data_IF_462769926033
#
_entry.id   IF_462769926033
#
_cell.length_a   1.000
_cell.length_b   1.000
_cell.length_c   1.000
_cell.angle_alpha   90.00
_cell.angle_beta   90.00
_cell.angle_gamma   90.00
#
_symmetry.space_group_name_H-M   'P 1'
#
loop_
_entity.id
_entity.type
_entity.pdbx_description
1 polymer ?
#
# COMPACT_ATOMS: atom_id res chain seq x y z
N UNK A 1 -2.13 -10.50 -0.25
CA UNK A 1 -2.00 -11.89 -1.36
C UNK A 1 -3.49 -12.36 -1.72
N UNK A 2 -4.22 -13.19 -1.46
CA UNK A 2 -4.98 -13.66 -1.74
C UNK A 2 -6.59 -12.82 -2.32
N UNK A 3 -6.76 -11.72 -1.60
CA UNK A 3 -7.67 -10.50 -2.46
C UNK A 3 -7.08 -10.34 -3.60
N UNK A 4 -5.65 -9.93 -4.01
CA UNK A 4 -4.99 -9.52 -5.09
C UNK A 4 -5.34 -11.12 -6.30
N UNK A 5 -5.38 -11.95 -5.34
CA UNK A 5 -5.36 -13.31 -6.33
C UNK A 5 -6.78 -13.39 -6.85
N UNK A 6 -7.71 -13.21 -5.98
CA UNK A 6 -9.13 -13.27 -6.27
C UNK A 6 -9.26 -12.07 -7.80
N UNK A 7 -8.84 -10.56 -7.69
CA UNK A 7 -8.55 -10.06 -8.83
C UNK A 7 -8.32 -10.55 -10.10
N UNK A 8 -7.49 -11.48 -10.12
CA UNK A 8 -6.67 -11.92 -11.73
C UNK A 8 -8.11 -12.17 -12.50
N UNK A 9 -8.12 -11.15 -13.67
CA UNK A 9 -8.93 -11.85 -14.99
C UNK A 9 -9.37 -13.02 -15.10
N UNK A 10 -8.64 -14.09 -15.01
CA UNK A 10 -8.89 -15.63 -15.37
C UNK A 10 -9.77 -16.03 -14.03
N UNK A 11 -9.51 -15.28 -12.75
CA UNK A 11 -10.52 -15.70 -11.39
C UNK A 11 -11.85 -15.26 -11.87
N UNK A 12 -11.55 -13.61 -12.46
CA UNK A 12 -12.82 -12.71 -12.52
C UNK A 12 -13.77 -13.40 -13.51
N UNK A 13 -13.23 -13.69 -14.82
CA UNK A 13 -13.39 -14.03 -15.75
C UNK A 13 -14.61 -15.68 -15.74
N UNK A 14 -14.69 -16.03 -14.68
CA UNK A 14 -15.60 -17.43 -13.91
C UNK A 14 -16.50 -17.07 -13.77
N UNK A 15 -17.47 -16.24 -14.76
CA UNK A 15 -19.02 -15.97 -14.47
C UNK A 15 -20.08 -17.01 -13.72
N UNK A 16 -19.82 -18.10 -14.00
CA UNK A 16 -20.64 -19.48 -13.25
C UNK A 16 -20.04 -19.61 -11.98
N UNK A 17 -18.89 -19.34 -11.71
CA UNK A 17 -18.04 -19.61 -10.30
C UNK A 17 -18.96 -18.40 -9.52
N UNK A 18 -18.89 -17.25 -10.31
CA UNK A 18 -19.44 -16.57 -9.33
C UNK A 18 -20.92 -16.02 -9.24
N UNK A 19 -21.58 -17.08 -9.61
CA UNK A 19 -22.98 -16.80 -9.89
C UNK A 19 -23.24 -17.77 -8.67
N UNK A 20 -22.69 -18.51 -8.13
CA UNK A 20 -23.52 -19.92 -7.14
C UNK A 20 -22.83 -19.46 -5.61
N UNK A 21 -22.03 -18.31 -5.70
CA UNK A 21 -21.19 -17.84 -4.57
C UNK A 21 -22.60 -16.95 -3.66
N UNK A 22 -22.82 -17.64 -2.46
CA UNK A 22 -23.55 -16.46 -1.88
C UNK A 22 -23.66 -15.29 -1.36
N UNK A 23 -24.54 -14.58 -1.41
CA UNK A 23 -24.26 -13.03 -1.21
C UNK A 23 -24.40 -12.52 -0.37
N UNK A 24 -23.91 -13.02 0.58
CA UNK A 24 -23.72 -12.43 2.10
C UNK A 24 -21.89 -12.40 1.89
N UNK A 25 -21.25 -13.66 1.02
CA UNK A 25 -20.28 -13.54 0.74
C UNK A 25 -19.37 -12.42 -0.33
N UNK A 26 -20.28 -12.58 -0.88
CA UNK A 26 -19.89 -11.62 -2.35
C UNK A 26 -20.31 -9.74 -1.42
N UNK A 27 -21.19 -9.57 -0.55
CA UNK A 27 -21.06 -8.69 -0.22
C UNK A 27 -20.08 -8.16 0.77
N UNK A 28 -19.05 -9.17 1.69
CA UNK A 28 -17.90 -8.88 2.34
C UNK A 28 -16.43 -8.61 1.25
N UNK A 29 -17.01 -9.37 0.32
CA UNK A 29 -15.70 -9.18 -0.98
C UNK A 29 -15.71 -8.00 -1.82
N UNK A 30 -16.90 -7.29 -1.85
CA UNK A 30 -17.34 -5.97 -1.99
C UNK A 30 -16.20 -4.85 -0.98
N UNK A 31 -16.86 -5.31 0.16
CA UNK A 31 -16.58 -4.30 1.23
C UNK A 31 -14.89 -4.47 1.28
N UNK A 32 -14.10 -5.16 1.26
CA UNK A 32 -12.64 -5.60 0.67
C UNK A 32 -12.11 -4.93 -0.45
N UNK A 33 -13.27 -4.70 -1.63
CA UNK A 33 -12.99 -4.11 -2.73
C UNK A 33 -12.97 -2.56 -2.60
N UNK A 34 -13.80 -2.08 -1.62
CA UNK A 34 -13.14 -0.84 -1.19
C UNK A 34 -11.94 -0.18 -0.64
N UNK A 35 -11.87 -1.27 0.32
CA UNK A 35 -10.88 -1.36 1.05
C UNK A 35 -9.26 -0.98 0.20
N UNK A 36 -9.02 -2.15 -0.34
CA UNK A 36 -8.08 -2.19 -0.87
C UNK A 36 -8.03 -1.47 -2.24
N UNK A 37 -8.91 -0.83 -3.04
CA UNK A 37 -9.15 0.18 -4.18
C UNK A 37 -7.86 1.00 -4.07
N UNK A 38 -7.17 0.99 -5.38
CA UNK A 38 -5.61 1.37 -5.67
C UNK A 38 -6.07 3.07 -5.85
N UNK A 39 -7.48 3.44 -5.73
CA UNK A 39 -8.14 4.77 -6.00
C UNK A 39 -7.35 5.95 -4.94
N UNK A 40 -6.85 7.40 -5.38
CA UNK A 40 -5.79 7.86 -4.51
C UNK A 40 -4.61 7.22 -3.88
N UNK A 41 -4.24 6.44 -4.96
CA UNK A 41 -2.84 6.23 -3.50
C UNK A 41 -3.25 5.11 -2.45
N UNK A 42 -4.11 4.29 -2.62
CA UNK A 42 -4.79 3.33 -1.59
C UNK A 42 -4.96 4.35 -0.12
N UNK A 43 -5.95 5.57 -0.20
CA UNK A 43 -6.07 5.97 0.11
C UNK A 43 -6.99 5.79 1.69
N UNK A 44 -7.91 4.64 1.16
CA UNK A 44 -8.81 3.73 2.25
C UNK A 44 -7.92 3.02 3.12
N UNK A 45 -7.23 2.47 2.10
CA UNK A 45 -6.29 1.11 2.82
C UNK A 45 -4.96 1.75 3.96
N UNK A 46 -4.55 3.35 3.78
CA UNK A 46 -3.55 3.88 4.17
C UNK A 46 -4.40 4.38 5.56
N UNK A 47 -5.63 4.57 5.68
CA UNK A 47 -6.38 5.67 6.74
C UNK A 47 -7.00 4.17 7.71
N UNK A 48 -7.44 2.91 7.12
CA UNK A 48 -7.34 1.65 7.78
C UNK A 48 -6.29 1.35 8.65
N UNK A 49 -5.18 1.42 7.80
CA UNK A 49 -3.87 0.81 8.67
C UNK A 49 -3.53 2.40 10.05
N UNK A 50 -3.73 3.44 9.57
CA UNK A 50 -3.18 4.59 10.34
C UNK A 50 -4.40 4.07 11.67
N UNK A 51 -5.63 4.08 11.73
CA UNK A 51 -6.80 3.62 12.24
C UNK A 51 -6.67 2.23 13.33
N UNK A 52 -5.40 1.51 12.71
CA UNK A 52 -5.23 0.40 13.71
C UNK A 52 -4.70 0.29 14.78
N UNK A 53 -4.45 -0.34 15.61
CA UNK A 53 -4.07 -0.54 16.85
C UNK A 53 -2.62 -1.81 16.49
N UNK A 54 -1.84 -1.43 17.05
CA UNK A 54 -0.76 -1.95 16.69
C UNK A 54 -0.86 -3.70 17.38
N UNK A 55 -0.41 -4.74 16.52
CA UNK A 55 0.39 -4.70 15.29
C UNK A 55 -0.65 -4.85 14.32
N UNK A 56 -0.14 -4.18 13.26
CA UNK A 56 -0.44 -3.93 12.11
C UNK A 56 0.53 -4.36 11.12
N UNK A 57 -0.40 -5.66 9.86
CA UNK A 57 0.54 -5.79 8.68
C UNK A 57 0.33 -4.75 7.88
N UNK A 58 1.13 -3.77 7.40
CA UNK A 58 0.65 -3.46 6.31
C UNK A 58 1.49 -4.03 4.61
N UNK A 59 0.46 -3.58 4.06
CA UNK A 59 0.81 -4.05 2.74
C UNK A 59 2.02 -3.41 2.09
N UNK A 60 3.24 -4.23 1.62
CA UNK A 60 4.42 -4.25 1.45
C UNK A 60 4.66 -3.00 0.30
N UNK A 61 3.80 -3.68 -0.74
CA UNK A 61 4.00 -2.73 -2.37
C UNK A 61 3.18 -1.30 -2.04
N UNK A 62 2.69 -1.15 -1.06
CA UNK A 62 2.32 0.46 -0.94
C UNK A 62 3.49 1.61 -0.41
N UNK A 63 4.40 1.13 0.27
CA UNK A 63 5.42 2.17 0.91
C UNK A 63 7.04 1.72 0.34
N UNK A 64 7.32 0.29 -0.39
CA UNK A 64 7.77 0.63 -1.28
C UNK A 64 7.37 1.00 -2.58
N UNK A 65 6.40 1.37 -3.35
CA UNK A 65 5.83 2.53 -3.92
C UNK A 65 6.31 4.30 -3.68
N UNK A 66 5.87 4.06 -2.24
CA UNK A 66 6.11 5.72 -1.71
C UNK A 66 7.94 5.77 -2.14
N UNK A 67 8.79 5.06 -1.33
CA UNK A 67 10.02 4.89 -1.50
C UNK A 67 10.77 5.25 -2.79
N UNK A 68 10.00 4.25 -3.64
CA UNK A 68 10.73 4.43 -4.93
C UNK A 68 9.83 6.08 -5.81
N UNK A 69 8.97 6.20 -5.08
CA UNK A 69 8.48 7.79 -5.78
C UNK A 69 9.53 8.86 -5.04
N UNK A 70 10.04 8.81 -3.57
CA UNK A 70 10.48 9.82 -2.95
C UNK A 70 11.91 9.74 -3.71
N UNK A 71 12.01 8.64 -3.87
CA UNK A 71 13.72 8.07 -4.95
C UNK A 71 13.97 8.49 -6.44
N UNK A 72 12.44 8.55 -6.90
CA UNK A 72 12.80 9.15 -8.36
C UNK A 72 12.18 11.06 -8.36
N UNK A 73 11.75 11.36 -7.12
CA UNK A 73 11.47 12.91 -7.70
C UNK A 73 12.63 13.67 -7.22
N UNK A 74 13.47 13.17 -5.94
CA UNK A 74 14.70 14.10 -5.70
C UNK A 74 15.84 13.15 -5.75
N UNK A 75 17.13 14.27 -6.17
CA UNK A 75 18.38 13.75 -5.66
C UNK A 75 18.74 13.72 -4.77
N UNK A 76 19.44 12.81 -4.45
CA UNK A 76 20.49 12.57 -2.61
C UNK A 76 21.28 13.44 -2.80
N UNK A 77 22.09 13.64 -3.56
CA UNK A 77 23.24 15.23 -3.65
C UNK A 77 23.04 15.94 -4.26
N UNK A 78 23.11 17.21 -3.76
CA UNK A 78 22.62 18.64 -4.63
C UNK A 78 23.34 19.48 -4.52
N UNK A 79 23.95 20.66 -5.42
CA UNK A 79 25.05 21.58 -5.26
C UNK A 79 25.71 21.14 -7.03
N UNK A 80 26.25 21.56 -7.29
CA UNK A 80 27.41 21.83 -8.75
C UNK A 80 28.15 20.71 -8.99
N UNK A 81 28.66 20.36 -7.16
CA UNK A 81 29.63 18.88 -7.50
C UNK A 81 29.12 17.89 -6.57
N UNK A 82 27.85 17.38 -6.25
CA UNK A 82 27.03 16.70 -5.37
C UNK A 82 27.84 16.61 -3.86
N UNK A 83 28.19 18.04 -3.42
CA UNK A 83 29.32 18.23 -2.17
C UNK A 83 27.50 18.50 -1.23
N UNK A 84 26.34 18.63 -1.43
CA UNK A 84 25.61 18.57 -0.02
C UNK A 84 24.81 17.32 -0.15
N UNK A 85 24.25 17.04 0.53
CA UNK A 85 23.68 15.71 0.85
C UNK A 85 21.53 16.68 1.14
N UNK A 86 20.91 16.13 0.45
CA UNK A 86 19.62 16.35 0.84
C UNK A 86 18.75 15.68 1.76
N UNK A 87 19.53 16.36 3.12
CA UNK A 87 18.28 16.17 4.68
C UNK A 87 16.82 16.02 4.00
N UNK A 88 16.19 16.97 2.92
CA UNK A 88 15.03 16.73 3.29
C UNK A 88 15.14 15.01 2.13
N UNK A 89 15.08 15.18 1.38
CA UNK A 89 14.94 13.68 1.20
C UNK A 89 14.81 12.45 1.72
N UNK A 90 15.68 12.08 2.79
CA UNK A 90 16.58 11.69 3.82
C UNK A 90 15.50 11.57 5.19
N UNK A 91 15.26 12.72 5.47
CA UNK A 91 13.54 13.09 6.21
C UNK A 91 12.41 11.79 5.98
N UNK A 92 12.17 11.94 4.49
CA UNK A 92 10.84 11.41 4.19
C UNK A 92 11.04 10.12 3.86
N UNK A 93 12.37 9.41 3.34
CA UNK A 93 12.58 7.94 3.42
C UNK A 93 12.42 7.93 4.71
N UNK A 94 13.38 8.31 5.83
CA UNK A 94 12.97 8.12 7.72
C UNK A 94 11.69 7.91 7.52
N UNK A 95 10.56 8.55 7.76
CA UNK A 95 9.35 8.98 8.30
C UNK A 95 8.50 7.56 7.53
N UNK A 96 8.70 7.13 6.21
CA UNK A 96 7.84 5.88 5.94
C UNK A 96 8.92 4.45 6.41
N UNK A 97 10.05 4.48 6.50
CA UNK A 97 10.50 3.24 7.51
C UNK A 97 10.60 3.27 9.02
N UNK A 98 10.48 4.48 9.98
CA UNK A 98 9.75 4.57 11.18
C UNK A 98 8.69 4.33 11.22
N UNK A 99 7.22 4.26 10.39
CA UNK A 99 6.08 3.80 10.66
C UNK A 99 5.70 2.50 10.15
N UNK A 100 6.68 2.02 9.55
CA UNK A 100 6.89 0.40 9.53
C UNK A 100 7.67 0.13 10.40
N UNK A 101 8.63 0.71 11.12
CA UNK A 101 9.21 -0.42 12.03
C UNK A 101 7.93 -0.02 13.40
N UNK A 102 7.58 0.94 13.84
CA UNK A 102 6.31 0.99 14.97
C UNK A 102 5.55 0.34 14.67
N UNK A 103 4.80 -0.36 13.41
CA UNK A 103 3.76 -1.10 13.07
C UNK A 103 4.11 -2.80 13.40
N UNK A 104 5.18 -3.42 13.64
CA UNK A 104 5.97 -4.61 13.44
C UNK A 104 6.36 -5.00 15.30
N UNK A 105 6.42 -3.99 15.89
CA UNK A 105 6.91 -4.88 17.35
C UNK A 105 6.43 -4.17 18.48
N UNK A 106 5.29 -4.31 18.19
CA UNK A 106 4.30 -4.95 19.56
C UNK A 106 3.68 -5.70 19.78
#
# INVERSE_FOLDING_TARGET
GVYVGLCEPHVQGLKKTWEIIPQNVITKYDDMKKKFSASKNFRELRELVGSSPSPCLVYPGVALRDLIYIHDSMQTYVGPDKSCVNLHKLYQVYSVVKTWHTDRIQ
#
